data_IF_816293972231
#
_entry.id   IF_816293972231
#
_cell.length_a   1.000
_cell.length_b   1.000
_cell.length_c   1.000
_cell.angle_alpha   90.00
_cell.angle_beta   90.00
_cell.angle_gamma   90.00
#
_symmetry.space_group_name_H-M   'P 1'
#
loop_
_entity.id
_entity.type
_entity.pdbx_description
1 polymer ?
#
# COMPACT_ATOMS: atom_id res chain seq x y z
N UNK A 1 -5.96 24.13 2.10
CA UNK A 1 -6.01 22.72 2.97
C UNK A 1 -5.01 22.91 3.84
N UNK A 2 -5.35 22.26 4.98
CA UNK A 2 -4.17 21.90 6.13
C UNK A 2 -3.07 21.02 5.80
N UNK A 3 -2.11 21.09 6.06
CA UNK A 3 -0.77 19.92 5.69
C UNK A 3 -0.79 18.50 6.68
N UNK A 4 -1.70 19.06 8.10
CA UNK A 4 -1.58 17.78 9.10
C UNK A 4 -2.51 16.97 8.08
N UNK A 5 -3.60 17.40 7.69
CA UNK A 5 -4.74 16.86 7.84
C UNK A 5 -4.86 16.01 6.40
N UNK A 6 -3.87 16.72 5.50
CA UNK A 6 -3.69 16.10 4.09
C UNK A 6 -3.00 14.94 4.68
N UNK A 7 -2.14 14.54 5.38
CA UNK A 7 -0.79 13.58 5.84
C UNK A 7 -1.67 12.26 6.65
N UNK A 8 -2.89 13.07 7.07
CA UNK A 8 -3.63 12.11 8.04
C UNK A 8 -4.80 11.52 6.92
N UNK A 9 -5.08 12.43 6.12
CA UNK A 9 -6.01 11.57 4.95
C UNK A 9 -5.09 10.50 3.84
N UNK A 10 -3.93 10.76 3.84
CA UNK A 10 -3.16 9.83 3.40
C UNK A 10 -2.74 8.67 4.00
N UNK A 11 -2.44 8.76 5.06
CA UNK A 11 -2.20 7.89 6.44
C UNK A 11 -3.27 6.85 6.50
N UNK A 12 -4.66 7.48 6.26
CA UNK A 12 -5.82 6.43 6.40
C UNK A 12 -6.19 5.71 5.11
N UNK A 13 -5.80 6.26 3.74
CA UNK A 13 -5.92 5.15 2.51
C UNK A 13 -4.96 4.29 2.45
N UNK A 14 -2.92 4.64 3.31
CA UNK A 14 -2.42 3.52 2.83
C UNK A 14 -2.75 2.18 3.95
N UNK A 15 -3.56 3.03 5.29
CA UNK A 15 -3.84 2.07 6.10
C UNK A 15 -4.66 1.00 5.16
N UNK A 16 -6.07 1.26 4.79
CA UNK A 16 -7.14 1.03 4.21
C UNK A 16 -6.87 -0.33 3.12
N UNK A 17 -5.47 0.84 1.89
CA UNK A 17 -4.79 -0.39 1.06
C UNK A 17 -4.36 -1.72 1.61
N UNK A 18 -3.61 -1.23 2.30
CA UNK A 18 -2.85 -2.04 3.88
C UNK A 18 -3.96 -3.66 4.09
N UNK A 19 -5.11 -3.41 4.47
CA UNK A 19 -6.30 -4.14 4.79
C UNK A 19 -6.60 -4.66 3.77
N UNK A 20 -7.08 -4.23 2.90
CA UNK A 20 -7.42 -4.87 1.59
C UNK A 20 -6.64 -6.29 0.98
N UNK A 21 -5.16 -5.77 0.90
CA UNK A 21 -3.97 -6.56 0.49
C UNK A 21 -4.11 -7.74 1.10
N UNK A 22 -3.77 -7.54 2.58
CA UNK A 22 -4.04 -8.20 3.58
C UNK A 22 -5.65 -9.20 3.78
N UNK A 23 -6.42 -8.83 3.62
CA UNK A 23 -7.74 -9.35 2.89
C UNK A 23 -7.39 -10.45 2.04
N UNK A 24 -7.13 -9.99 1.08
CA UNK A 24 -6.77 -10.60 -0.15
C UNK A 24 -5.69 -12.11 0.05
N UNK A 25 -4.81 -11.53 0.87
CA UNK A 25 -3.73 -12.41 1.11
C UNK A 25 -4.22 -13.91 2.24
N UNK A 26 -5.13 -13.45 3.39
CA UNK A 26 -5.77 -14.38 3.78
C UNK A 26 -6.69 -15.07 3.13
N UNK A 27 -7.73 -14.40 2.03
CA UNK A 27 -8.41 -15.10 1.49
C UNK A 27 -7.70 -16.59 0.50
N UNK A 28 -6.18 -16.03 0.27
CA UNK A 28 -5.56 -16.99 -0.37
C UNK A 28 -4.86 -18.25 0.28
N UNK A 29 -4.82 -17.70 1.45
CA UNK A 29 -4.35 -18.81 2.46
C UNK A 29 -5.67 -20.23 2.87
N UNK A 30 -6.74 -19.27 2.44
CA UNK A 30 -8.19 -20.22 2.74
C UNK A 30 -8.47 -21.03 2.02
N UNK A 31 -7.82 -20.83 0.34
CA UNK A 31 -7.51 -21.68 -1.30
C UNK A 31 -8.88 -20.62 -1.11
N UNK A 32 -9.22 -19.62 -0.95
CA UNK A 32 -10.12 -18.52 -1.76
C UNK A 32 -9.31 -17.88 -2.75
N UNK A 33 -10.52 -16.99 -3.86
CA UNK A 33 -9.61 -16.25 -4.58
C UNK A 33 -10.86 -15.17 -4.74
N UNK A 34 -9.89 -13.96 -5.28
CA UNK A 34 -11.53 -12.96 -5.81
C UNK A 34 -11.97 -12.87 -7.13
N UNK A 35 -13.31 -12.24 -6.82
CA UNK A 35 -13.74 -12.52 -8.43
C UNK A 35 -13.42 -11.55 -9.50
N UNK A 36 -12.99 -11.76 -10.56
CA UNK A 36 -12.05 -10.58 -11.57
C UNK A 36 -11.98 -8.97 -11.34
N UNK A 37 -13.89 -8.79 -10.87
CA UNK A 37 -14.05 -7.30 -10.29
C UNK A 37 -13.55 -6.60 -9.32
N UNK A 38 -13.29 -7.66 -8.14
CA UNK A 38 -12.75 -7.57 -7.09
C UNK A 38 -11.16 -7.09 -7.25
N UNK A 39 -10.54 -8.11 -8.06
CA UNK A 39 -9.12 -8.11 -8.22
C UNK A 39 -9.00 -6.38 -9.28
N UNK A 40 -9.71 -6.34 -9.93
CA UNK A 40 -9.83 -5.16 -10.91
C UNK A 40 -10.17 -3.92 -9.90
N UNK A 41 -10.78 -4.16 -9.02
CA UNK A 41 -10.98 -2.83 -8.24
C UNK A 41 -9.86 -2.46 -7.40
N UNK A 42 -9.25 -3.16 -6.64
CA UNK A 42 -8.24 -3.56 -5.91
C UNK A 42 -6.84 -2.76 -6.56
N UNK A 43 -6.66 -3.39 -7.91
CA UNK A 43 -5.80 -3.11 -8.49
C UNK A 43 -5.60 -1.54 -8.81
N UNK A 44 -6.78 -1.28 -9.39
CA UNK A 44 -6.97 0.20 -9.75
C UNK A 44 -7.20 1.35 -8.49
N UNK A 45 -7.52 0.97 -7.40
CA UNK A 45 -7.58 1.64 -6.19
C UNK A 45 -5.89 1.88 -5.51
N UNK A 46 -4.89 0.70 -5.85
CA UNK A 46 -3.73 0.83 -5.45
C UNK A 46 -3.28 1.24 -6.65
N UNK A 47 -3.07 1.88 -8.07
CA UNK A 47 -2.81 2.59 -8.95
C UNK A 47 -3.29 3.70 -8.62
N UNK A 48 -3.69 4.42 -8.54
CA UNK A 48 -4.90 5.79 -8.26
C UNK A 48 -4.12 6.45 -6.59
N UNK A 49 -3.76 4.92 -5.60
CA UNK A 49 -3.30 5.59 -4.27
C UNK A 49 -2.15 5.97 -4.89
N UNK A 50 -1.42 5.35 -5.61
CA UNK A 50 0.30 5.20 -6.13
C UNK A 50 0.52 6.76 -6.44
N UNK A 51 -0.35 7.04 -7.72
CA UNK A 51 -0.24 8.72 -7.94
C UNK A 51 -0.94 9.48 -7.28
N UNK A 52 -2.09 9.85 -6.38
CA UNK A 52 -2.40 10.38 -5.42
C UNK A 52 -0.99 10.41 -4.12
N UNK A 53 -0.56 9.67 -3.91
CA UNK A 53 0.66 9.65 -3.08
C UNK A 53 1.73 9.98 -3.68
N UNK A 54 1.87 10.52 -5.39
CA UNK A 54 3.47 10.87 -5.58
C UNK A 54 3.22 12.56 -5.31
N UNK A 55 1.86 12.26 -5.90
CA UNK A 55 1.69 13.91 -6.12
C UNK A 55 1.74 14.93 -4.91
N UNK A 56 0.83 13.95 -3.75
CA UNK A 56 0.78 14.59 -2.62
C UNK A 56 2.34 14.79 -1.52
N UNK A 57 3.24 14.00 -2.37
CA UNK A 57 4.50 13.63 -1.49
C UNK A 57 5.16 15.33 -1.70
N UNK A 58 5.22 15.93 -2.60
CA UNK A 58 5.79 17.43 -3.22
C UNK A 58 5.24 18.27 -1.57
N UNK A 59 3.87 17.88 -1.72
CA UNK A 59 3.09 19.36 -0.86
C UNK A 59 3.27 19.03 0.55
N UNK A 60 3.52 17.48 1.18
CA UNK A 60 3.87 17.14 2.70
C UNK A 60 5.47 17.50 3.10
N UNK A 61 6.38 17.42 1.58
CA UNK A 61 7.90 17.32 1.88
C UNK A 61 8.10 18.23 2.65
N UNK A 62 7.83 19.21 3.02
CA UNK A 62 8.46 20.45 4.02
C UNK A 62 8.48 20.12 5.63
N UNK A 63 6.95 19.21 5.85
CA UNK A 63 6.37 18.31 7.46
C UNK A 63 7.22 17.54 7.03
N UNK A 64 7.46 16.66 6.07
CA UNK A 64 8.16 15.17 6.84
C UNK A 64 9.78 14.91 7.09
N UNK A 65 9.69 14.16 7.96
CA UNK A 65 11.41 13.79 8.13
C UNK A 65 12.22 13.47 6.68
N UNK A 66 13.31 13.04 6.82
CA UNK A 66 13.82 12.00 5.44
C UNK A 66 13.90 10.89 5.71
N UNK A 67 13.36 10.04 7.06
CA UNK A 67 12.70 8.62 7.21
C UNK A 67 11.41 8.49 7.04
N UNK A 68 10.52 9.51 7.12
CA UNK A 68 9.27 9.57 6.59
C UNK A 68 8.87 9.32 5.13
N UNK A 69 9.92 10.43 4.45
CA UNK A 69 9.84 10.47 3.56
C UNK A 69 10.48 9.29 2.41
N UNK A 70 11.43 8.29 3.05
CA UNK A 70 11.96 7.46 2.54
C UNK A 70 10.60 6.00 2.50
N UNK A 71 10.26 6.20 3.85
CA UNK A 71 9.01 4.99 4.43
C UNK A 71 7.77 5.40 2.86
N UNK A 72 7.20 7.00 2.96
CA UNK A 72 6.36 7.50 1.84
C UNK A 72 6.92 6.74 -0.12
N UNK A 73 8.05 6.71 0.09
CA UNK A 73 8.49 6.13 -1.21
C UNK A 73 8.62 5.06 -1.27
N UNK A 74 8.83 4.01 -0.04
CA UNK A 74 8.66 2.72 0.46
C UNK A 74 7.45 2.07 -0.14
N UNK A 75 6.33 2.77 0.59
CA UNK A 75 5.18 2.69 0.36
C UNK A 75 4.63 2.45 -0.94
N UNK A 76 4.73 3.83 -1.84
CA UNK A 76 4.45 3.49 -3.67
C UNK A 76 5.15 2.58 -3.57
N UNK A 77 6.32 2.38 -3.47
CA UNK A 77 6.90 1.18 -4.54
C UNK A 77 5.92 -0.57 -4.44
N UNK A 78 5.64 -0.22 -3.00
CA UNK A 78 5.49 -1.64 -2.66
C UNK A 78 3.68 -1.78 -3.25
N UNK A 79 2.60 -0.53 -3.05
CA UNK A 79 1.68 -0.64 -4.03
C UNK A 79 1.63 -0.83 -4.94
N UNK A 80 2.26 -0.08 -5.90
CA UNK A 80 2.43 -0.34 -7.47
C UNK A 80 2.87 -1.70 -7.96
N UNK A 81 3.86 -2.20 -7.04
CA UNK A 81 4.31 -3.66 -6.66
C UNK A 81 2.91 -4.63 -6.68
N UNK A 82 2.40 -4.49 -5.47
CA UNK A 82 1.23 -4.96 -5.85
C UNK A 82 0.17 -5.13 -6.80
N UNK A 83 -0.26 -3.95 -7.22
CA UNK A 83 -0.72 -3.53 -8.23
C UNK A 83 -0.50 -4.22 -9.60
N UNK A 84 1.01 -4.23 -10.32
CA UNK A 84 1.05 -5.08 -10.90
C UNK A 84 0.91 -6.55 -10.61
N UNK A 85 1.26 -6.84 -9.64
CA UNK A 85 1.35 -8.22 -9.09
C UNK A 85 -0.44 -8.77 -9.48
N UNK A 86 -1.62 -8.31 -9.09
CA UNK A 86 -3.07 -8.21 -9.65
C UNK A 86 -3.06 -8.47 -11.11
N UNK A 87 -2.27 -7.67 -11.58
CA UNK A 87 -2.54 -7.93 -13.06
C UNK A 87 -2.73 -9.04 -14.05
N UNK A 88 -2.19 -10.19 -13.23
CA UNK A 88 -2.71 -11.21 -13.89
C UNK A 88 -3.63 -11.73 -12.89
N UNK A 89 -4.54 -11.57 -11.78
CA UNK A 89 -5.47 -11.82 -11.44
C UNK A 89 -6.75 -12.49 -11.90
N UNK A 90 -6.89 -11.75 -13.17
CA UNK A 90 -7.97 -11.89 -14.04
C UNK A 90 -8.10 -14.01 -14.70
N UNK A 91 -6.78 -14.54 -14.26
CA UNK A 91 -6.61 -15.58 -15.28
C UNK A 91 -6.70 -16.58 -13.74
N UNK A 92 -7.10 -16.07 -12.63
CA UNK A 92 -7.06 -16.57 -11.01
C UNK A 92 -8.72 -17.31 -11.25
N UNK A 93 -8.44 -18.48 -11.30
CA UNK A 93 -9.82 -19.57 -10.69
C UNK A 93 -9.50 -21.07 -9.55
N UNK A 94 -10.50 -21.53 -9.33
CA UNK A 94 -10.38 -22.38 -8.18
C UNK A 94 -9.39 -23.79 -9.04
N UNK A 95 -9.25 -24.07 -10.47
CA UNK A 95 -8.12 -24.66 -10.38
C UNK A 95 -6.60 -23.96 -10.68
N UNK A 96 -5.72 -22.60 -10.89
CA UNK A 96 -5.47 -22.31 -11.27
C UNK A 96 -5.31 -20.90 -11.04
N UNK A 97 -4.13 -20.30 -10.10
CA UNK A 97 -3.72 -19.10 -9.68
C UNK A 97 -2.74 -18.12 -10.25
N UNK A 98 -2.79 -17.36 -11.06
CA UNK A 98 -1.54 -16.51 -11.01
C UNK A 98 -1.10 -15.76 -10.27
N UNK A 99 -1.87 -14.82 -9.64
CA UNK A 99 -1.61 -14.02 -8.68
C UNK A 99 -0.64 -14.63 -7.67
N UNK A 100 0.60 -14.08 -7.74
CA UNK A 100 2.15 -14.61 -7.06
C UNK A 100 1.63 -13.75 -5.30
N UNK A 101 1.59 -14.68 -4.27
CA UNK A 101 0.86 -14.49 -2.74
C UNK A 101 2.37 -14.28 -2.37
N UNK A 102 3.35 -15.20 -2.50
CA UNK A 102 4.58 -14.24 -1.86
C UNK A 102 5.00 -12.77 -2.47
N UNK A 103 5.05 -12.52 -3.77
CA UNK A 103 4.96 -11.31 -4.24
C UNK A 103 3.97 -10.20 -3.37
N UNK A 104 2.64 -10.48 -3.39
CA UNK A 104 1.77 -9.99 -2.61
C UNK A 104 2.20 -9.68 -0.84
N UNK A 105 2.87 -10.63 -0.15
CA UNK A 105 3.05 -11.27 1.01
C UNK A 105 3.95 -10.00 1.44
N UNK A 106 5.24 -9.70 0.47
CA UNK A 106 6.52 -8.85 0.48
C UNK A 106 6.09 -7.78 0.42
N UNK A 107 5.01 -7.01 -0.38
CA UNK A 107 4.16 -5.81 -0.69
C UNK A 107 3.60 -5.32 0.77
N UNK A 108 2.64 -6.37 1.23
CA UNK A 108 2.27 -6.33 2.01
C UNK A 108 3.34 -6.12 3.68
N UNK A 109 4.46 -6.57 3.95
CA UNK A 109 4.93 -6.00 4.88
C UNK A 109 5.70 -4.88 4.76
N UNK A 110 6.35 -4.72 3.39
CA UNK A 110 6.79 -3.41 3.33
C UNK A 110 5.96 -2.33 3.31
N UNK A 111 5.00 -2.25 3.25
CA UNK A 111 3.83 -1.44 3.30
C UNK A 111 3.83 -1.35 5.10
N UNK A 112 3.44 -2.47 5.71
CA UNK A 112 2.88 -2.24 7.05
C UNK A 112 4.45 -1.58 7.67
N UNK A 113 5.66 -1.59 7.68
CA UNK A 113 7.12 -1.35 7.81
C UNK A 113 6.95 0.47 7.55
N UNK A 114 6.28 0.40 6.16
CA UNK A 114 6.40 2.42 5.55
C UNK A 114 5.27 2.81 6.41
N UNK A 115 3.76 2.15 6.84
CA UNK A 115 3.16 3.06 7.83
C UNK A 115 3.86 3.09 9.22
N UNK A 116 4.27 2.09 9.45
CA UNK A 116 4.96 2.57 11.23
C UNK A 116 5.61 3.18 11.61
N UNK A 117 6.94 3.13 10.09
CA UNK A 117 8.00 4.12 10.09
C UNK A 117 7.40 5.95 9.91
N UNK A 118 6.42 6.02 9.49
CA UNK A 118 5.43 6.79 8.96
C UNK A 118 4.75 7.80 10.09
N UNK A 119 4.51 6.96 11.13
CA UNK A 119 4.16 7.04 12.29
C UNK A 119 4.69 6.94 13.42
N UNK A 120 5.90 6.96 12.79
CA UNK A 120 6.81 6.77 14.46
C UNK A 120 7.17 8.18 15.10
N UNK A 121 7.14 8.60 16.55
CA UNK A 121 7.33 10.04 17.04
C UNK A 121 8.69 10.37 16.30
N UNK A 122 9.09 11.66 15.78
CA UNK A 122 10.81 11.84 15.67
C UNK A 122 11.17 11.62 17.04
N UNK A 123 12.73 11.13 16.86
CA UNK A 123 13.39 11.22 18.10
C UNK A 123 13.57 12.25 18.60
N UNK A 124 13.23 11.70 20.11
CA UNK A 124 13.51 13.24 21.10
C UNK A 124 15.07 13.13 21.00
N UNK A 125 15.78 13.93 20.40
CA UNK A 125 16.84 14.77 20.81
C UNK A 125 16.92 15.12 22.06
N UNK A 126 17.25 14.10 23.20
CA UNK A 126 17.63 14.82 24.19
C UNK A 126 18.90 15.92 24.67
N UNK A 127 19.05 17.52 23.98
CA UNK A 127 19.75 18.15 24.22
C UNK A 127 20.46 18.26 25.58
#
# INVERSE_FOLDING_TARGET
MNVDRLKRNLMDKLVNARIDIAAYLQLRRAKGYMSVSENDHLRDNLFELCAELRDKRALIAPSVTPQQQEALHMAGEAMASAAVCLMTGHHDCPLYIAVNVETLGRCLTTLDNSIQDMNAPAPMVRV
#
